data_IF_190518056871
#
_entry.id   IF_190518056871
#
_cell.length_a   1.000
_cell.length_b   1.000
_cell.length_c   1.000
_cell.angle_alpha   90.00
_cell.angle_beta   90.00
_cell.angle_gamma   90.00
#
_symmetry.space_group_name_H-M   'P 1'
#
loop_
_entity.id
_entity.type
_entity.pdbx_description
1 polymer ?
#
# COMPACT_ATOMS: atom_id res chain seq x y z
N UNK A 1 14.99 -53.34 -13.32
CA UNK A 1 13.83 -52.81 -12.86
C UNK A 1 12.52 -52.80 -13.92
N UNK A 2 11.48 -53.47 -13.34
CA UNK A 2 10.11 -53.75 -13.97
C UNK A 2 9.76 -52.79 -14.57
N UNK A 3 9.24 -53.07 -15.45
CA UNK A 3 8.27 -51.54 -16.19
C UNK A 3 7.42 -51.19 -15.31
N UNK A 4 6.54 -52.12 -14.57
CA UNK A 4 5.41 -51.50 -13.56
C UNK A 4 6.36 -50.48 -12.27
N UNK A 5 7.61 -50.70 -12.09
CA UNK A 5 8.00 -50.10 -10.70
C UNK A 5 8.86 -48.64 -11.31
N UNK A 6 8.76 -48.91 -12.74
CA UNK A 6 9.12 -47.23 -13.23
C UNK A 6 7.84 -46.78 -13.12
N UNK A 7 6.61 -46.97 -13.92
CA UNK A 7 5.52 -46.20 -13.81
C UNK A 7 4.58 -45.75 -12.55
N UNK A 8 5.17 -46.50 -11.65
CA UNK A 8 4.88 -46.19 -10.07
C UNK A 8 5.48 -44.95 -10.15
N UNK A 9 6.97 -45.29 -10.25
CA UNK A 9 7.73 -43.97 -10.00
C UNK A 9 7.81 -42.68 -10.18
N UNK A 10 7.32 -42.86 -11.57
CA UNK A 10 7.22 -41.64 -12.25
C UNK A 10 5.99 -41.04 -12.01
N UNK A 11 4.68 -41.90 -11.89
CA UNK A 11 3.76 -41.48 -11.21
C UNK A 11 3.43 -40.56 -10.08
N UNK A 12 4.81 -41.12 -8.82
CA UNK A 12 4.77 -40.31 -8.00
C UNK A 12 5.65 -39.19 -7.96
N UNK A 13 6.40 -39.19 -8.88
CA UNK A 13 7.04 -37.99 -9.00
C UNK A 13 6.44 -37.18 -9.80
N UNK A 14 5.68 -37.36 -10.81
CA UNK A 14 4.30 -36.11 -11.46
C UNK A 14 3.65 -36.29 -10.02
N UNK A 15 2.97 -36.67 -9.51
CA UNK A 15 2.31 -35.84 -8.20
C UNK A 15 2.60 -35.19 -7.28
N UNK A 16 3.94 -35.22 -6.97
CA UNK A 16 4.97 -34.71 -6.24
C UNK A 16 5.15 -33.30 -6.80
N UNK A 17 5.64 -33.38 -8.13
CA UNK A 17 5.71 -32.26 -8.56
C UNK A 17 4.29 -30.97 -9.50
N UNK A 18 3.57 -31.99 -9.18
CA UNK A 18 2.01 -31.43 -9.81
C UNK A 18 1.54 -30.35 -7.80
N UNK A 19 1.65 -31.02 -6.94
CA UNK A 19 2.12 -30.72 -5.25
C UNK A 19 2.79 -29.45 -4.99
N UNK A 20 4.01 -29.41 -5.68
CA UNK A 20 4.88 -28.87 -5.36
C UNK A 20 4.65 -27.09 -6.47
N UNK A 21 4.30 -27.57 -7.29
CA UNK A 21 3.98 -26.74 -8.47
C UNK A 21 2.20 -25.82 -7.91
N UNK A 22 1.30 -26.52 -7.79
CA UNK A 22 0.21 -26.01 -6.87
C UNK A 22 0.31 -25.21 -5.62
N UNK A 23 1.59 -25.26 -4.96
CA UNK A 23 2.24 -24.88 -3.55
C UNK A 23 2.46 -23.40 -4.10
N UNK A 24 3.97 -23.37 -5.08
CA UNK A 24 4.35 -21.93 -5.39
C UNK A 24 3.24 -21.62 -5.75
N UNK A 25 2.77 -21.89 -7.16
CA UNK A 25 1.66 -20.79 -7.52
C UNK A 25 0.09 -20.44 -6.54
N UNK A 26 -0.27 -20.52 -5.47
CA UNK A 26 -0.51 -20.40 -4.38
C UNK A 26 0.09 -19.32 -3.45
N UNK A 27 1.43 -19.47 -3.04
CA UNK A 27 1.80 -18.56 -2.91
C UNK A 27 2.28 -17.22 -3.52
N UNK A 28 2.40 -17.17 -4.65
CA UNK A 28 2.74 -16.65 -5.68
C UNK A 28 1.10 -15.65 -6.10
N UNK A 29 0.07 -15.87 -5.59
CA UNK A 29 -1.35 -15.58 -5.87
C UNK A 29 -1.60 -14.83 -4.43
N UNK A 30 -0.73 -15.20 -3.33
CA UNK A 30 -0.80 -14.54 -2.07
C UNK A 30 -0.25 -13.15 -2.00
N UNK A 31 1.12 -13.43 -2.41
CA UNK A 31 2.06 -12.27 -2.51
C UNK A 31 1.55 -11.48 -3.29
N UNK A 32 0.47 -11.26 -4.87
CA UNK A 32 0.27 -10.38 -5.23
C UNK A 32 -1.12 -9.94 -4.91
N UNK A 33 -1.98 -10.47 -4.21
CA UNK A 33 -3.16 -10.25 -3.31
C UNK A 33 -2.75 -9.03 -2.79
N UNK A 34 -1.50 -9.43 -1.43
CA UNK A 34 -1.37 -8.44 -0.79
C UNK A 34 -0.77 -7.48 -1.28
N UNK A 35 0.02 -7.53 -2.34
CA UNK A 35 0.67 -6.25 -3.03
C UNK A 35 -0.58 -5.42 -3.14
N UNK A 36 -1.91 -5.56 -4.02
CA UNK A 36 -2.80 -5.24 -4.37
C UNK A 36 -3.63 -4.63 -2.97
N UNK A 37 -3.73 -5.27 -1.90
CA UNK A 37 -4.07 -4.99 -0.76
C UNK A 37 -3.41 -3.25 -0.67
N UNK A 38 -1.83 -3.46 -0.52
CA UNK A 38 -1.28 -2.46 0.13
C UNK A 38 -1.38 -0.99 -1.17
N UNK A 39 -1.23 -1.52 -2.53
CA UNK A 39 -1.96 -0.89 -3.28
C UNK A 39 -3.19 0.21 -3.24
N UNK A 40 -4.39 -0.45 -2.99
CA UNK A 40 -5.62 0.16 -2.21
C UNK A 40 -5.09 0.69 -1.31
N UNK A 41 -5.06 0.53 -0.01
CA UNK A 41 -4.34 1.36 1.09
C UNK A 41 -4.05 2.49 0.46
N UNK A 42 -2.93 2.55 0.18
CA UNK A 42 -1.85 3.84 -0.40
C UNK A 42 -2.70 4.70 -1.31
N UNK A 43 -4.03 4.11 -2.38
CA UNK A 43 -5.00 5.29 -3.02
C UNK A 43 -5.54 5.64 -2.63
N UNK A 44 -6.31 5.28 -0.96
CA UNK A 44 -7.27 6.03 0.06
C UNK A 44 -6.45 7.10 0.74
N UNK A 45 -5.12 6.60 1.10
CA UNK A 45 -4.46 7.91 1.93
C UNK A 45 -4.23 9.01 1.11
N UNK A 46 -3.53 8.86 -0.60
CA UNK A 46 -3.86 9.46 -1.90
C UNK A 46 -5.02 10.44 -1.53
N UNK A 47 -6.14 9.64 -1.44
CA UNK A 47 -7.21 9.95 -1.23
C UNK A 47 -7.66 11.43 0.00
N UNK A 48 -7.63 11.12 0.31
CA UNK A 48 -7.33 11.42 2.40
C UNK A 48 -6.26 13.27 2.16
N UNK A 49 -5.37 12.19 1.23
CA UNK A 49 -4.61 13.26 1.52
C UNK A 49 -4.86 14.72 0.48
N UNK A 50 -5.31 14.39 -0.56
CA UNK A 50 -5.99 15.19 -1.58
C UNK A 50 -7.21 16.22 -1.01
N UNK A 51 -7.87 15.66 -0.03
CA UNK A 51 -8.88 16.00 0.83
C UNK A 51 -8.71 17.48 1.99
N UNK A 52 -7.58 17.02 2.15
CA UNK A 52 -6.94 17.26 3.53
C UNK A 52 -6.10 19.34 2.75
N UNK A 53 -5.65 18.90 1.61
CA UNK A 53 -4.95 19.75 0.64
C UNK A 53 -5.79 20.87 0.58
N UNK A 54 -7.12 20.00 -0.19
CA UNK A 54 -8.07 21.10 -0.61
C UNK A 54 -8.59 21.99 0.85
N UNK A 55 -8.96 21.29 1.64
CA UNK A 55 -9.42 21.99 3.08
C UNK A 55 -8.42 22.84 3.63
N UNK A 56 -6.95 22.72 3.58
CA UNK A 56 -6.02 23.73 4.00
C UNK A 56 -6.22 25.13 3.29
N UNK A 57 -6.53 24.41 1.94
CA UNK A 57 -6.37 25.74 0.49
C UNK A 57 -7.77 26.49 0.54
N UNK A 58 -9.07 25.88 1.32
CA UNK A 58 -10.14 26.70 1.17
C UNK A 58 -10.21 27.49 2.42
N UNK A 59 -9.68 26.70 3.28
CA UNK A 59 -9.33 27.50 4.60
C UNK A 59 -8.53 29.00 4.70
N UNK A 60 -7.29 28.51 4.06
CA UNK A 60 -6.48 29.60 3.63
C UNK A 60 -6.93 31.04 3.29
N UNK A 61 -7.95 30.76 1.88
CA UNK A 61 -8.53 31.42 0.71
C UNK A 61 -9.54 32.07 1.42
N UNK A 62 -10.64 31.80 2.94
CA UNK A 62 -11.68 31.63 3.23
C UNK A 62 -10.80 33.33 4.48
N UNK A 63 -9.69 32.69 5.25
CA UNK A 63 -9.17 33.63 5.72
C UNK A 63 -8.65 35.06 5.60
N UNK A 64 -7.51 34.65 3.89
CA UNK A 64 -7.23 35.98 3.50
C UNK A 64 -8.74 36.67 2.99
N UNK A 65 -9.46 36.16 2.65
CA UNK A 65 -10.25 37.04 2.10
C UNK A 65 -11.28 37.95 3.51
N UNK A 66 -11.28 37.64 4.41
CA UNK A 66 -11.48 38.06 5.76
C UNK A 66 -10.24 39.14 5.89
N UNK A 67 -9.27 39.04 5.39
CA UNK A 67 -8.33 40.18 5.28
C UNK A 67 -6.97 39.92 6.62
N UNK A 68 -7.37 38.48 6.87
CA UNK A 68 -6.55 38.44 7.85
C UNK A 68 -5.06 38.04 7.59
N UNK A 69 -3.66 38.49 8.17
CA UNK A 69 -2.25 38.20 7.18
C UNK A 69 -1.89 37.15 7.09
N UNK A 70 -1.11 36.70 6.28
CA UNK A 70 -0.57 35.83 5.75
C UNK A 70 0.48 35.21 7.07
N UNK A 71 1.13 35.91 7.81
CA UNK A 71 1.32 35.19 8.88
C UNK A 71 0.68 34.90 9.90
N UNK A 72 -0.36 35.73 10.27
CA UNK A 72 -1.32 34.90 11.52
C UNK A 72 -2.02 33.57 11.15
N UNK A 73 -2.14 33.68 9.60
CA UNK A 73 -2.98 32.20 8.84
C UNK A 73 -2.18 31.11 8.76
N UNK A 74 -0.41 31.08 8.66
CA UNK A 74 0.10 30.55 8.94
C UNK A 74 0.53 30.11 10.84
N UNK A 75 -0.33 30.75 11.23
CA UNK A 75 -0.12 30.72 13.25
C UNK A 75 -1.40 29.85 13.63
N UNK A 76 -2.02 29.80 12.66
CA UNK A 76 -3.83 29.76 12.90
C UNK A 76 -3.58 28.19 13.51
N UNK A 77 -4.39 27.65 15.01
CA UNK A 77 -4.21 26.50 14.93
C UNK A 77 -4.98 25.23 14.41
N UNK A 78 -6.04 25.54 13.31
CA UNK A 78 -7.19 24.96 12.60
C UNK A 78 -5.65 25.08 11.36
N UNK A 79 -5.44 25.78 10.77
CA UNK A 79 -4.40 25.64 9.59
C UNK A 79 -3.31 24.27 10.24
N UNK A 80 -2.62 24.83 11.30
CA UNK A 80 -1.39 23.81 11.98
C UNK A 80 -2.00 22.60 12.18
N UNK A 81 -3.09 22.42 12.82
CA UNK A 81 -3.44 21.31 12.84
C UNK A 81 -4.23 20.07 11.86
N UNK A 82 -4.42 20.72 10.75
CA UNK A 82 -4.32 20.29 9.37
C UNK A 82 -2.94 19.71 8.04
N UNK A 83 -2.21 20.63 8.66
CA UNK A 83 -0.89 20.40 8.29
C UNK A 83 -0.16 18.95 9.14
N UNK A 84 -0.38 19.31 10.58
CA UNK A 84 -0.10 17.45 11.25
C UNK A 84 -0.96 16.66 10.71
N UNK A 85 -2.00 16.58 10.33
CA UNK A 85 -2.72 15.65 10.02
C UNK A 85 -2.09 15.22 8.33
N UNK A 86 -1.68 16.06 7.27
CA UNK A 86 -1.48 15.67 6.45
C UNK A 86 0.07 15.04 6.36
N UNK A 87 1.40 15.65 7.16
CA UNK A 87 2.35 14.60 7.60
C UNK A 87 2.34 13.60 8.40
N UNK A 88 0.98 13.06 9.22
CA UNK A 88 1.26 11.65 9.49
C UNK A 88 0.50 10.98 8.29
N UNK A 89 -0.05 11.34 7.22
CA UNK A 89 -0.79 10.77 6.41
C UNK A 89 0.63 10.79 5.34
N UNK A 90 1.76 11.77 5.33
CA UNK A 90 2.45 11.27 4.37
C UNK A 90 3.53 10.30 4.85
N UNK A 91 3.28 9.99 6.09
CA UNK A 91 4.05 8.96 6.96
C UNK A 91 3.62 7.58 6.93
N UNK A 92 2.08 7.50 7.00
CA UNK A 92 1.80 6.61 6.60
C UNK A 92 1.60 5.88 5.13
N UNK A 93 1.93 7.05 4.84
CA UNK A 93 1.79 6.34 3.06
C UNK A 93 3.14 5.79 2.81
N UNK A 94 4.47 6.73 3.04
CA UNK A 94 5.69 6.14 2.79
C UNK A 94 5.76 4.59 3.51
N UNK A 95 5.55 4.72 4.79
CA UNK A 95 5.31 3.02 5.55
C UNK A 95 4.47 2.24 4.65
N UNK A 96 3.85 2.37 3.90
CA UNK A 96 2.83 1.33 3.17
C UNK A 96 3.65 1.27 1.60
N UNK A 97 4.50 2.40 1.48
CA UNK A 97 5.19 2.26 0.30
C UNK A 97 6.76 1.08 0.49
N UNK A 98 7.41 1.45 1.81
CA UNK A 98 8.16 0.32 1.78
C UNK A 98 7.86 -1.03 2.53
N UNK A 99 6.50 -1.07 3.37
CA UNK A 99 5.87 -2.27 3.16
C UNK A 99 6.01 -3.26 1.91
N UNK A 100 5.48 -2.35 0.92
CA UNK A 100 4.93 -3.15 -0.63
C UNK A 100 6.53 -3.28 -1.16
N UNK A 101 7.60 -2.22 -1.03
CA UNK A 101 8.61 -2.90 -1.23
C UNK A 101 9.75 -4.12 -0.95
N UNK A 102 9.32 -4.56 0.15
CA UNK A 102 9.75 -5.27 1.24
C UNK A 102 8.86 -6.72 0.51
N UNK A 103 7.57 -6.92 0.41
CA UNK A 103 6.81 -7.70 -0.62
C UNK A 103 7.72 -7.84 -1.68
N UNK A 104 8.03 -7.29 -2.97
CA UNK A 104 9.31 -7.25 -3.91
C UNK A 104 10.62 -8.10 -3.65
N UNK A 105 11.44 -7.41 -2.67
CA UNK A 105 12.65 -8.10 -2.10
C UNK A 105 12.90 -9.59 -1.92
N UNK A 106 11.54 -9.98 -0.92
CA UNK A 106 11.33 -11.54 -0.74
C UNK A 106 10.57 -12.45 -2.01
N UNK A 107 10.44 -12.05 -3.01
CA UNK A 107 9.52 -12.70 -4.19
C UNK A 107 10.61 -12.65 -5.33
#
# INVERSE_FOLDING_TARGET
>A
MGLLQRLRHDLRAGIAKLRLGTAHAAGRALEETERLRLRLEIRKVDQQLADLYKEVGERAVEMKERGIAVEQIAHDADIIRLVQNVQTLKETRKKLEDEMQDIKSEA
#
